data_IF_324152945802
#
_entry.id   IF_324152945802
#
_cell.length_a   1.000
_cell.length_b   1.000
_cell.length_c   1.000
_cell.angle_alpha   90.00
_cell.angle_beta   90.00
_cell.angle_gamma   90.00
#
_symmetry.space_group_name_H-M   'P 1'
#
loop_
_entity.id
_entity.type
_entity.pdbx_description
1 polymer ?
#
# COMPACT_ATOMS: atom_id res chain seq x y z
N UNK A 1 -23.74 -29.93 -19.63
CA UNK A 1 -23.98 -28.91 -18.81
C UNK A 1 -22.43 -28.22 -18.51
N UNK A 2 -22.56 -26.89 -19.05
CA UNK A 2 -21.19 -26.09 -18.78
C UNK A 2 -21.01 -25.51 -17.66
N UNK A 3 -20.28 -25.75 -16.70
CA UNK A 3 -19.90 -24.96 -16.08
C UNK A 3 -18.90 -24.02 -16.32
N UNK A 4 -19.42 -22.66 -16.04
CA UNK A 4 -18.00 -21.60 -16.01
C UNK A 4 -18.06 -20.99 -14.98
N UNK A 5 -17.00 -20.63 -14.13
CA UNK A 5 -16.15 -20.00 -12.93
C UNK A 5 -15.33 -18.58 -13.80
N UNK A 6 -16.04 -17.61 -13.20
CA UNK A 6 -15.55 -16.31 -12.45
C UNK A 6 -15.19 -15.14 -11.51
N UNK A 7 -14.74 -14.80 -11.99
CA UNK A 7 -13.93 -14.26 -10.55
C UNK A 7 -14.22 -12.76 -10.83
N UNK A 8 -15.07 -12.25 -9.44
CA UNK A 8 -15.50 -11.06 -9.63
C UNK A 8 -14.96 -10.12 -8.92
N UNK A 9 -14.07 -10.38 -7.42
CA UNK A 9 -13.12 -9.41 -7.20
C UNK A 9 -12.37 -9.86 -6.92
N UNK A 10 -11.34 -9.40 -7.38
CA UNK A 10 -10.02 -9.96 -7.26
C UNK A 10 -9.14 -9.35 -5.96
N UNK A 11 -9.81 -7.86 -5.71
CA UNK A 11 -9.06 -7.54 -4.64
C UNK A 11 -9.42 -7.31 -3.37
N UNK A 12 -10.55 -7.83 -2.63
CA UNK A 12 -11.03 -8.00 -1.91
C UNK A 12 -10.15 -9.64 -0.81
N UNK A 13 -9.12 -9.57 -1.53
CA UNK A 13 -8.06 -10.46 -1.05
C UNK A 13 -6.87 -10.29 -0.30
N UNK A 14 -6.83 -8.73 -0.03
CA UNK A 14 -5.63 -7.91 -0.01
C UNK A 14 -5.29 -7.53 1.76
N UNK A 15 -4.76 -8.64 2.56
CA UNK A 15 -4.87 -8.50 3.81
C UNK A 15 -4.97 -10.05 4.65
N UNK A 16 -5.20 -10.33 4.36
CA UNK A 16 -5.54 -11.93 5.55
C UNK A 16 -4.66 -12.51 5.46
N UNK A 17 -4.70 -13.37 6.52
CA UNK A 17 -3.66 -14.31 6.66
C UNK A 17 -3.75 -15.82 6.03
N UNK A 18 -5.50 -15.90 6.35
CA UNK A 18 -6.34 -17.06 5.48
C UNK A 18 -7.27 -16.84 4.67
N UNK A 19 -7.18 -17.61 3.28
CA UNK A 19 -8.08 -17.16 2.54
C UNK A 19 -9.42 -17.50 2.84
N UNK A 20 -10.73 -16.79 2.64
CA UNK A 20 -11.78 -16.72 2.96
C UNK A 20 -12.65 -16.59 1.91
N UNK A 21 -12.85 -16.92 0.77
CA UNK A 21 -14.08 -16.48 -0.01
C UNK A 21 -15.18 -17.23 -0.16
N UNK A 22 -16.29 -17.01 -1.12
CA UNK A 22 -18.05 -17.13 -1.58
C UNK A 22 -17.28 -17.50 -2.66
N UNK A 23 -18.00 -18.99 -3.00
CA UNK A 23 -18.23 -19.75 -3.86
C UNK A 23 -20.06 -19.02 -4.52
N UNK A 24 -20.46 -18.22 -5.31
CA UNK A 24 -21.50 -18.07 -5.47
C UNK A 24 -21.93 -18.90 -6.71
N UNK A 25 -22.81 -20.12 -6.31
CA UNK A 25 -23.98 -20.77 -7.46
C UNK A 25 -24.89 -20.45 -7.75
N UNK A 26 -25.17 -19.52 -9.28
CA UNK A 26 -26.23 -18.98 -9.92
C UNK A 26 -26.77 -19.71 -11.41
N UNK A 27 -28.08 -20.09 -11.52
CA UNK A 27 -28.55 -20.23 -12.94
C UNK A 27 -28.99 -19.49 -13.41
N UNK A 28 -28.88 -19.39 -14.94
CA UNK A 28 -30.47 -18.72 -15.66
C UNK A 28 -31.13 -19.08 -15.75
N UNK A 29 -32.36 -18.38 -14.89
CA UNK A 29 -33.37 -19.15 -15.88
C UNK A 29 -34.58 -17.81 -15.92
N UNK A 30 -35.62 -18.69 -16.80
CA UNK A 30 -36.94 -18.03 -17.38
C UNK A 30 -37.97 -17.31 -16.35
N UNK A 31 -37.79 -16.43 -16.06
CA UNK A 31 -38.89 -15.57 -14.85
C UNK A 31 -40.30 -14.69 -15.55
N UNK A 32 -41.28 -15.19 -14.86
CA UNK A 32 -42.30 -14.19 -15.54
C UNK A 32 -42.20 -12.84 -14.77
N UNK A 33 -42.10 -11.76 -15.24
CA UNK A 33 -42.04 -10.80 -14.48
C UNK A 33 -43.32 -10.11 -14.92
N UNK A 34 -44.60 -9.72 -13.75
CA UNK A 34 -45.37 -8.71 -14.21
C UNK A 34 -44.89 -6.93 -14.31
N UNK A 35 -45.61 -6.95 -16.01
CA UNK A 35 -45.65 -5.71 -16.32
C UNK A 35 -46.63 -4.80 -15.85
N UNK A 36 -46.32 -4.13 -14.66
CA UNK A 36 -46.96 -2.31 -14.17
C UNK A 36 -46.46 -1.43 -15.71
N UNK A 37 -47.35 -1.17 -16.21
CA UNK A 37 -47.74 -0.12 -16.92
C UNK A 37 -47.38 0.82 -16.45
N UNK A 38 -46.29 1.84 -16.30
CA UNK A 38 -45.97 3.14 -15.35
C UNK A 38 -46.55 4.16 -14.83
N UNK A 39 -46.44 4.87 -14.12
CA UNK A 39 -47.33 5.86 -13.30
C UNK A 39 -47.37 6.74 -13.80
N UNK A 40 -48.62 7.09 -14.80
CA UNK A 40 -48.63 7.83 -15.83
C UNK A 40 -49.73 8.77 -14.56
N UNK A 41 -48.88 9.77 -13.85
CA UNK A 41 -49.73 10.75 -12.94
C UNK A 41 -51.24 11.19 -13.61
N UNK A 42 -52.31 11.85 -12.94
CA UNK A 42 -53.44 11.85 -13.64
C UNK A 42 -54.40 11.30 -14.47
N UNK A 43 -55.29 10.80 -14.15
CA UNK A 43 -56.37 11.59 -14.55
C UNK A 43 -58.21 10.65 -14.27
N UNK A 44 -58.96 11.12 -13.92
CA UNK A 44 -59.93 10.09 -13.35
C UNK A 44 -60.63 9.43 -14.41
N UNK A 45 -60.58 7.92 -14.40
CA UNK A 45 -62.24 7.43 -15.03
C UNK A 45 -62.57 6.51 -14.38
N UNK A 46 -63.94 6.65 -14.23
CA UNK A 46 -64.65 5.20 -13.47
C UNK A 46 -64.85 3.97 -14.71
N UNK A 47 -64.18 2.92 -14.43
CA UNK A 47 -65.07 1.59 -15.01
C UNK A 47 -64.15 0.22 -14.38
N UNK A 48 -64.65 -0.18 -14.21
CA UNK A 48 -64.06 -1.68 -13.79
C UNK A 48 -63.65 -2.49 -14.61
N UNK A 49 -62.61 -2.75 -15.05
CA UNK A 49 -62.40 -3.71 -15.79
C UNK A 49 -61.15 -4.27 -15.31
N UNK A 50 -60.80 -5.72 -14.96
CA UNK A 50 -59.80 -6.12 -14.53
C UNK A 50 -58.52 -5.91 -15.52
N UNK A 51 -57.74 -5.41 -15.26
CA UNK A 51 -56.65 -4.98 -15.89
C UNK A 51 -55.80 -6.39 -15.87
N UNK A 52 -55.74 -7.42 -16.82
CA UNK A 52 -55.08 -8.99 -16.86
C UNK A 52 -53.79 -8.17 -16.97
N UNK A 53 -52.62 -8.69 -15.73
CA UNK A 53 -51.44 -8.29 -15.90
C UNK A 53 -50.53 -9.05 -16.70
N UNK A 54 -50.05 -8.22 -17.93
CA UNK A 54 -49.28 -8.71 -19.04
C UNK A 54 -47.91 -8.94 -18.10
N UNK A 55 -47.56 -10.46 -18.56
CA UNK A 55 -46.10 -11.06 -18.42
C UNK A 55 -45.35 -11.01 -19.55
N UNK A 56 -43.86 -10.71 -18.85
CA UNK A 56 -43.31 -10.74 -19.90
C UNK A 56 -41.89 -11.80 -19.50
N UNK A 57 -41.83 -12.89 -20.47
CA UNK A 57 -40.80 -14.03 -19.90
C UNK A 57 -39.17 -13.05 -19.99
N UNK A 58 -38.22 -13.04 -18.26
CA UNK A 58 -37.31 -12.19 -18.54
C UNK A 58 -36.01 -13.92 -17.92
N UNK A 59 -35.10 -13.33 -19.12
CA UNK A 59 -34.37 -14.53 -18.23
C UNK A 59 -33.11 -13.70 -17.17
N UNK A 60 -33.30 -13.93 -15.98
CA UNK A 60 -32.64 -13.78 -15.09
C UNK A 60 -31.54 -14.60 -14.19
N UNK A 61 -30.64 -14.22 -13.25
CA UNK A 61 -30.10 -14.81 -12.76
C UNK A 61 -30.46 -15.04 -11.35
N UNK A 62 -30.49 -16.11 -11.21
CA UNK A 62 -30.96 -16.52 -9.87
C UNK A 62 -29.85 -16.98 -9.11
N UNK A 63 -29.26 -16.90 -7.47
CA UNK A 63 -28.64 -17.13 -6.74
C UNK A 63 -29.40 -18.97 -5.99
N UNK A 64 -28.77 -19.48 -6.16
CA UNK A 64 -28.77 -20.98 -5.57
C UNK A 64 -27.96 -21.12 -4.66
N UNK A 65 -26.40 -21.19 -4.44
CA UNK A 65 -25.74 -21.20 -3.09
C UNK A 65 -24.94 -20.20 -2.67
N UNK A 66 -24.99 -20.50 -1.71
CA UNK A 66 -23.53 -19.41 -1.25
C UNK A 66 -22.78 -20.04 -0.40
N UNK A 67 -21.50 -20.54 -0.85
CA UNK A 67 -21.02 -21.93 -0.01
C UNK A 67 -19.57 -20.81 0.49
N UNK A 68 -18.96 -20.87 1.66
CA UNK A 68 -17.69 -20.53 2.45
C UNK A 68 -16.54 -21.81 2.03
N UNK A 69 -15.47 -21.07 1.04
CA UNK A 69 -14.32 -21.65 0.84
C UNK A 69 -12.96 -21.34 1.08
N UNK A 70 -12.15 -22.05 1.34
CA UNK A 70 -10.78 -21.83 1.52
C UNK A 70 -10.21 -21.78 0.30
N UNK A 71 -9.20 -20.86 -0.34
CA UNK A 71 -9.01 -21.00 -1.71
C UNK A 71 -7.13 -21.01 -1.49
N UNK A 72 -6.49 -21.87 -2.30
CA UNK A 72 -4.91 -21.38 -2.11
C UNK A 72 -4.38 -20.16 -2.30
N UNK A 73 -3.98 -19.74 -1.77
CA UNK A 73 -2.64 -18.34 -1.62
C UNK A 73 -2.01 -18.59 -2.57
N UNK A 74 -2.31 -17.82 -3.71
CA UNK A 74 -1.29 -17.37 -4.84
C UNK A 74 0.01 -17.02 -4.24
N UNK A 75 0.54 -18.24 -4.48
CA UNK A 75 2.12 -17.87 -4.24
C UNK A 75 2.65 -17.13 -5.60
N UNK A 76 3.00 -15.74 -5.26
CA UNK A 76 3.63 -14.97 -5.96
C UNK A 76 4.93 -15.11 -5.91
N UNK A 77 5.20 -15.65 -6.55
CA UNK A 77 6.87 -15.68 -6.52
C UNK A 77 7.74 -14.63 -6.08
N UNK A 78 8.22 -14.89 -4.98
CA UNK A 78 8.70 -13.69 -4.27
C UNK A 78 10.00 -12.77 -4.62
N UNK A 79 9.92 -13.02 -6.25
CA UNK A 79 11.24 -12.11 -7.08
C UNK A 79 10.17 -11.06 -7.31
N UNK A 80 9.05 -10.84 -6.94
CA UNK A 80 8.11 -9.77 -7.36
C UNK A 80 7.71 -8.31 -6.78
N UNK A 81 7.74 -9.59 -5.53
CA UNK A 81 7.78 -7.77 -4.06
C UNK A 81 8.89 -8.01 -3.61
N UNK A 82 10.15 -8.57 -3.98
CA UNK A 82 11.66 -7.94 -3.34
C UNK A 82 12.35 -6.75 -4.21
N UNK A 83 12.06 -6.71 -5.44
CA UNK A 83 12.21 -5.66 -6.42
C UNK A 83 12.02 -4.55 -5.37
N UNK A 84 12.81 -3.94 -4.59
CA UNK A 84 12.58 -2.69 -4.39
C UNK A 84 12.80 -1.91 -5.77
N UNK A 85 11.93 -1.29 -6.03
CA UNK A 85 12.35 -0.31 -7.18
C UNK A 85 13.31 0.64 -6.73
N UNK A 86 14.26 0.78 -7.81
CA UNK A 86 15.81 1.77 -7.32
C UNK A 86 15.12 2.71 -6.92
N UNK A 87 14.81 3.14 -5.47
CA UNK A 87 14.37 4.26 -5.12
C UNK A 87 15.29 5.25 -5.29
N UNK A 88 16.44 5.85 -6.13
CA UNK A 88 16.69 7.03 -5.93
C UNK A 88 15.58 8.73 -5.86
N UNK A 89 16.28 9.52 -4.83
CA UNK A 89 15.80 10.57 -4.77
C UNK A 89 16.87 11.90 -4.97
N UNK A 90 16.46 12.67 -5.51
CA UNK A 90 17.25 13.99 -5.90
C UNK A 90 17.50 14.47 -4.44
N UNK A 91 18.62 14.59 -4.18
CA UNK A 91 19.14 15.61 -2.75
C UNK A 91 19.12 16.82 -3.40
N UNK A 92 19.04 17.40 -2.51
CA UNK A 92 19.03 18.87 -2.22
C UNK A 92 19.75 19.65 -1.42
N UNK A 93 20.96 18.48 -0.99
CA UNK A 93 21.14 18.71 0.39
C UNK A 93 22.63 17.72 0.54
N UNK A 94 23.28 17.63 1.62
CA UNK A 94 24.31 16.72 1.96
C UNK A 94 23.93 15.26 1.70
N UNK A 95 22.46 14.68 2.82
CA UNK A 95 21.89 13.71 2.41
C UNK A 95 21.72 13.05 0.95
N UNK A 96 23.02 12.76 0.44
CA UNK A 96 23.04 11.85 -0.57
C UNK A 96 22.38 10.23 -0.66
N UNK A 97 22.53 9.95 -1.38
CA UNK A 97 21.86 8.15 -1.54
C UNK A 97 22.93 7.38 -0.83
N UNK A 98 24.31 7.96 -1.71
CA UNK A 98 25.87 7.57 -1.29
C UNK A 98 26.12 7.81 0.67
N UNK A 99 25.60 9.03 1.23
CA UNK A 99 26.00 9.28 2.38
C UNK A 99 25.47 8.10 3.72
N UNK A 100 23.96 7.80 2.70
CA UNK A 100 22.99 7.31 3.71
C UNK A 100 23.64 5.90 3.91
N UNK A 101 23.76 5.26 2.59
CA UNK A 101 24.70 4.03 2.68
C UNK A 101 26.08 3.95 3.18
N UNK A 102 27.02 5.26 3.36
CA UNK A 102 28.04 4.88 4.32
C UNK A 102 27.41 5.30 5.61
N UNK A 103 26.57 5.63 5.97
CA UNK A 103 25.82 5.88 7.34
C UNK A 103 25.24 4.53 8.30
N UNK A 104 24.94 3.98 7.07
CA UNK A 104 24.15 2.68 7.49
C UNK A 104 25.28 1.74 7.72
N UNK A 105 26.67 1.47 6.91
CA UNK A 105 27.55 0.99 7.59
C UNK A 105 28.05 1.36 8.84
N UNK A 106 28.41 2.22 9.43
CA UNK A 106 28.55 3.38 10.80
C UNK A 106 27.73 3.09 12.38
N UNK A 107 26.64 2.18 11.38
CA UNK A 107 24.98 1.58 12.38
C UNK A 107 25.30 0.06 12.85
N UNK A 108 25.74 -0.07 13.96
CA UNK A 108 25.93 -1.47 14.78
C UNK A 108 24.85 -2.37 15.07
N UNK A 109 24.55 -3.13 14.53
CA UNK A 109 23.29 -4.10 15.03
C UNK A 109 22.06 -3.56 15.37
N UNK A 110 21.24 -3.59 15.86
CA UNK A 110 20.17 -3.09 16.04
C UNK A 110 19.99 -1.69 16.74
N UNK A 111 20.60 -0.70 16.18
CA UNK A 111 20.51 0.17 16.55
C UNK A 111 20.20 1.27 15.71
N UNK A 112 20.10 0.79 14.51
CA UNK A 112 18.48 1.50 13.04
C UNK A 112 17.46 1.53 13.63
N UNK A 113 17.01 0.51 14.57
CA UNK A 113 15.84 -0.18 15.27
C UNK A 113 15.69 1.33 16.02
N UNK A 114 16.82 2.08 16.87
CA UNK A 114 16.21 3.17 17.38
C UNK A 114 16.25 4.18 16.81
N UNK A 115 17.45 4.62 15.99
CA UNK A 115 17.37 5.70 15.11
C UNK A 115 15.78 5.97 14.15
N UNK A 116 15.42 4.37 13.48
CA UNK A 116 14.01 5.20 13.14
C UNK A 116 13.23 5.30 14.20
N UNK A 117 13.23 5.16 14.98
CA UNK A 117 11.96 5.37 16.26
C UNK A 117 12.25 6.38 16.53
N UNK A 118 13.59 7.66 16.71
CA UNK A 118 14.22 8.94 16.70
C UNK A 118 13.56 9.89 15.46
N UNK A 119 13.53 9.20 14.17
CA UNK A 119 12.71 9.73 13.61
C UNK A 119 11.90 9.33 13.31
N UNK A 120 10.90 8.95 13.78
CA UNK A 120 9.40 9.12 14.13
C UNK A 120 8.95 8.35 12.71
N UNK A 121 9.75 6.99 12.40
CA UNK A 121 9.23 5.98 11.33
C UNK A 121 8.02 5.04 12.43
N UNK A 122 7.46 5.33 11.57
CA UNK A 122 5.59 4.20 12.61
C UNK A 122 6.64 2.90 12.52
N UNK A 123 6.40 2.32 13.48
CA UNK A 123 6.75 1.35 14.29
C UNK A 123 6.03 -0.09 13.36
N UNK A 124 4.87 -0.21 12.69
CA UNK A 124 4.95 -1.24 11.69
C UNK A 124 5.94 -0.89 10.57
N UNK A 125 6.55 -0.17 9.75
CA UNK A 125 7.50 0.10 9.25
C UNK A 125 8.94 -0.51 10.08
N UNK A 126 8.94 0.06 11.11
CA UNK A 126 10.15 -0.68 11.41
C UNK A 126 10.25 -2.53 11.19
N UNK A 127 9.25 -2.82 12.25
CA UNK A 127 8.70 -4.01 12.05
C UNK A 127 9.05 -4.60 10.19
N UNK A 128 8.37 -3.90 9.74
CA UNK A 128 8.36 -4.49 8.47
C UNK A 128 9.75 -4.85 7.69
N UNK A 129 10.93 -3.62 7.97
CA UNK A 129 12.23 -3.45 7.16
C UNK A 129 13.06 -4.84 8.35
N UNK A 130 12.35 -5.36 9.64
CA UNK A 130 13.38 -6.34 10.05
C UNK A 130 12.79 -7.58 10.28
N UNK A 131 11.63 -7.73 9.74
CA UNK A 131 11.08 -8.87 9.83
C UNK A 131 10.79 -10.08 8.38
N UNK A 132 11.88 -9.20 7.64
CA UNK A 132 12.49 -9.55 5.97
C UNK A 132 13.57 -10.51 6.47
N UNK A 133 13.67 -11.71 5.91
CA UNK A 133 14.97 -12.64 5.95
C UNK A 133 16.33 -12.05 5.86
N UNK A 134 17.05 -12.19 6.52
CA UNK A 134 18.54 -12.14 6.56
C UNK A 134 18.52 -12.14 5.42
N UNK A 135 18.55 -12.90 4.45
CA UNK A 135 18.61 -13.43 2.95
C UNK A 135 18.72 -12.33 2.05
N UNK A 136 17.69 -11.67 2.28
CA UNK A 136 17.09 -10.46 1.33
C UNK A 136 16.84 -9.34 1.50
N UNK A 137 17.58 -8.49 2.38
CA UNK A 137 18.10 -7.17 2.66
C UNK A 137 19.49 -7.25 3.07
N UNK A 138 20.75 -6.89 2.40
CA UNK A 138 21.76 -6.98 2.63
C UNK A 138 22.08 -5.37 3.98
N UNK A 139 21.08 -5.24 4.06
CA UNK A 139 21.21 -3.51 5.04
C UNK A 139 19.87 -2.84 5.48
N UNK A 140 19.64 -3.65 6.52
CA UNK A 140 18.33 -3.15 7.24
C UNK A 140 18.51 -1.40 7.67
N UNK A 141 19.64 -1.27 7.85
CA UNK A 141 19.99 0.38 8.52
C UNK A 141 19.76 1.27 7.17
N UNK A 142 20.03 0.90 6.16
CA UNK A 142 20.22 1.63 4.81
C UNK A 142 18.40 1.07 3.97
N UNK A 143 17.83 0.79 4.42
CA UNK A 143 16.46 0.53 4.03
C UNK A 143 15.37 1.05 5.21
N UNK A 144 15.56 0.88 6.47
CA UNK A 144 15.03 2.30 7.50
C UNK A 144 15.74 4.03 6.98
N UNK A 145 16.76 3.86 6.74
CA UNK A 145 16.92 5.39 5.90
C UNK A 145 16.07 5.38 4.42
N UNK A 146 15.77 4.61 3.67
CA UNK A 146 15.22 4.71 2.50
C UNK A 146 13.97 5.13 3.04
N UNK A 147 13.21 4.20 3.97
CA UNK A 147 11.95 4.19 3.95
C UNK A 147 11.35 5.91 5.29
N UNK A 148 12.62 6.18 6.02
CA UNK A 148 12.15 7.58 6.72
C UNK A 148 12.14 8.26 5.00
N UNK A 149 13.20 8.83 4.40
CA UNK A 149 13.67 9.71 3.37
C UNK A 149 12.13 9.73 2.40
N UNK A 150 11.26 8.58 2.24
CA UNK A 150 9.83 8.50 2.05
C UNK A 150 8.55 9.11 2.61
N UNK A 151 8.89 8.80 3.90
CA UNK A 151 7.82 9.75 4.81
C UNK A 151 7.89 11.32 4.56
N UNK A 152 9.40 11.83 4.31
CA UNK A 152 9.14 13.35 4.65
C UNK A 152 8.20 14.09 3.65
N UNK A 153 8.41 15.13 3.52
CA UNK A 153 8.09 16.36 2.51
C UNK A 153 8.81 16.68 2.29
N UNK A 154 8.46 17.05 1.12
CA UNK A 154 10.14 18.03 -0.31
C UNK A 154 10.84 18.77 0.73
N UNK A 155 9.80 19.38 1.48
CA UNK A 155 10.43 20.61 1.95
C UNK A 155 11.14 20.24 3.79
N UNK A 156 11.25 19.07 4.33
CA UNK A 156 11.56 18.70 5.40
C UNK A 156 12.95 19.32 5.35
N UNK A 157 13.54 19.73 6.51
CA UNK A 157 15.11 19.65 6.91
C UNK A 157 15.74 18.18 7.14
N UNK A 158 16.25 17.78 6.52
CA UNK A 158 16.62 16.54 6.53
C UNK A 158 17.50 16.74 7.54
N UNK A 159 18.07 17.01 7.18
CA UNK A 159 20.38 17.58 7.84
C UNK A 159 19.83 17.24 9.22
N UNK A 160 18.81 18.67 9.87
CA UNK A 160 18.35 19.12 11.44
C UNK A 160 17.74 17.71 12.16
N UNK A 161 16.80 16.91 11.21
CA UNK A 161 16.30 15.99 11.85
C UNK A 161 16.98 14.71 11.30
N UNK A 162 18.00 14.27 10.78
CA UNK A 162 18.74 13.36 10.78
C UNK A 162 19.69 13.29 12.25
N UNK A 163 20.40 15.12 12.36
CA UNK A 163 21.03 15.79 13.34
C UNK A 163 20.40 15.03 14.75
N UNK A 164 19.53 15.24 14.94
CA UNK A 164 18.81 15.42 16.23
C UNK A 164 18.18 13.68 16.62
N UNK A 165 18.12 13.04 15.54
CA UNK A 165 17.99 11.36 15.79
C UNK A 165 19.02 11.14 16.23
N UNK A 166 20.12 10.95 15.48
CA UNK A 166 21.91 10.77 16.00
C UNK A 166 21.83 11.16 17.23
N UNK A 167 21.25 12.41 18.17
CA UNK A 167 21.78 12.95 18.93
C UNK A 167 20.67 12.23 20.23
N UNK A 168 19.93 11.81 20.04
CA UNK A 168 18.65 10.83 20.06
C UNK A 168 18.94 9.50 21.23
N UNK A 169 19.84 8.89 19.86
CA UNK A 169 20.27 7.36 19.85
C UNK A 169 21.85 7.49 20.63
N UNK A 170 22.58 8.33 20.96
CA UNK A 170 23.62 8.61 21.95
C UNK A 170 24.39 8.70 20.84
N UNK A 171 24.74 8.42 19.68
CA UNK A 171 25.56 8.85 18.34
C UNK A 171 26.05 10.28 17.72
N UNK A 172 26.72 10.85 19.25
CA UNK A 172 26.95 12.10 18.74
C UNK A 172 28.20 12.44 17.94
N UNK A 173 29.21 11.08 18.03
CA UNK A 173 29.66 11.23 16.68
C UNK A 173 29.27 11.20 15.63
N UNK A 174 28.13 10.25 15.15
CA UNK A 174 27.64 10.75 13.65
C UNK A 174 27.18 12.09 13.56
N UNK A 175 26.19 12.76 14.46
CA UNK A 175 26.07 13.86 14.22
C UNK A 175 26.79 15.14 14.20
N UNK A 176 28.14 15.00 14.69
CA UNK A 176 29.28 15.89 14.52
C UNK A 176 29.42 15.92 13.81
N UNK A 177 29.81 14.82 12.69
CA UNK A 177 30.60 14.40 11.16
C UNK A 177 29.52 15.24 10.18
N UNK A 178 28.06 14.49 10.41
CA UNK A 178 26.76 15.36 9.80
C UNK A 178 26.76 16.72 9.78
N UNK A 179 27.48 17.64 10.76
CA UNK A 179 27.50 19.30 10.88
C UNK A 179 28.76 19.27 10.06
N UNK A 180 29.69 18.71 10.20
CA UNK A 180 31.12 19.40 9.80
C UNK A 180 30.53 19.33 8.13
N UNK A 181 30.18 18.21 7.37
CA UNK A 181 29.78 18.08 6.16
C UNK A 181 28.79 18.82 5.61
N UNK A 182 27.47 19.77 6.79
CA UNK A 182 27.15 20.76 6.27
C UNK A 182 27.18 21.93 6.40
N UNK A 183 28.77 22.24 6.68
CA UNK A 183 29.37 23.24 6.67
C UNK A 183 30.03 23.42 5.17
N UNK A 184 31.07 22.33 5.35
CA UNK A 184 31.75 21.91 4.29
C UNK A 184 30.93 22.37 2.63
N UNK A 185 29.38 21.56 2.39
CA UNK A 185 28.35 22.06 1.61
C UNK A 185 28.16 23.17 1.43
N UNK A 186 27.71 24.18 2.23
CA UNK A 186 27.70 25.53 2.35
C UNK A 186 29.03 25.93 1.97
N UNK A 187 30.01 25.91 2.02
CA UNK A 187 31.22 26.92 1.41
C UNK A 187 31.57 26.14 -0.05
N UNK A 188 31.04 25.12 -0.76
CA UNK A 188 31.22 24.90 -1.98
C UNK A 188 30.20 25.35 -2.71
N UNK A 189 28.58 25.66 -2.15
CA UNK A 189 27.91 26.45 -3.07
C UNK A 189 28.15 28.09 -2.65
N UNK A 190 29.01 28.68 -2.05
CA UNK A 190 29.05 29.97 -2.22
C UNK A 190 30.17 30.46 -3.78
N UNK A 191 31.01 29.35 -3.93
CA UNK A 191 31.79 29.91 -5.23
C UNK A 191 31.44 29.60 -6.52
N UNK A 192 30.83 29.34 -6.40
CA UNK A 192 29.41 29.09 -7.93
C UNK A 192 28.83 30.43 -8.52
N UNK A 193 29.08 31.83 -7.82
CA UNK A 193 28.20 32.62 -8.43
C UNK A 193 29.51 33.64 -8.64
N UNK A 194 30.25 33.84 -9.98
CA UNK A 194 30.54 34.97 -10.38
C UNK A 194 30.67 34.71 -12.00
#
# INVERSE_FOLDING_TARGET
MQLTVEAIDPSAQIGLDNYRGFLDIYCMREVLTAFSPGRAVRFKAVHNRSRKARFQVKIERTHLARIVVKLPKLTIPISDRMAVPNFEFVSKDVITQKYLRELSKKLPGDTWRRLGMALDLPRARIQAIGGKSASAVEDYAYAMFLSWIKTLPVSADRVNLLHQGLMAIGRSDLATELRQLTADYVHDGSDTST
#
